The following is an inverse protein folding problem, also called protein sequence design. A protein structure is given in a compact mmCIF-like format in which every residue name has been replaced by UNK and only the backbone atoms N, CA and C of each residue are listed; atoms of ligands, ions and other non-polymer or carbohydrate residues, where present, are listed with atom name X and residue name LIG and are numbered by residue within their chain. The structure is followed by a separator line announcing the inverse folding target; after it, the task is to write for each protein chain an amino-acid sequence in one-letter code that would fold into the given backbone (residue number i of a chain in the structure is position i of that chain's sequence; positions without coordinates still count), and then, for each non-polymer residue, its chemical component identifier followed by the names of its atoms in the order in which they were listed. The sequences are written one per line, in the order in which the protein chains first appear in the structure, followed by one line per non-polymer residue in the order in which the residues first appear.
data_IF_762520477931
#
_entry.id   IF_762520477931
#
_cell.length_a   1.000
_cell.length_b   1.000
_cell.length_c   1.000
_cell.angle_alpha   90.00
_cell.angle_beta   90.00
_cell.angle_gamma   90.00
#
_symmetry.space_group_name_H-M   'P 1'
#
loop_
_entity.id
_entity.type
_entity.pdbx_description
1 polymer ?
#
# COMPACT_ATOMS: atom_id res chain seq x y z
N UNK A 1 -8.65 -27.75 3.23
CA UNK A 1 -8.58 -27.64 1.74
C UNK A 1 -9.68 -26.51 1.07
N UNK A 2 -9.89 -25.31 1.53
CA UNK A 2 -10.58 -24.23 0.47
C UNK A 2 -11.10 -23.42 1.09
N UNK A 3 -9.67 -22.57 0.73
CA UNK A 3 -9.84 -20.85 0.69
C UNK A 3 -10.58 -20.64 -0.01
N UNK A 4 -12.03 -20.02 1.31
CA UNK A 4 -13.16 -19.39 0.84
C UNK A 4 -12.14 -18.04 1.18
N UNK A 5 -11.46 -17.45 -0.11
CA UNK A 5 -11.28 -16.18 0.10
C UNK A 5 -12.71 -15.26 0.03
N UNK A 6 -12.58 -14.47 1.35
CA UNK A 6 -13.87 -13.59 1.85
C UNK A 6 -12.70 -12.65 1.03
N UNK A 7 -13.70 -12.25 -0.76
CA UNK A 7 -13.26 -11.44 -1.35
C UNK A 7 -13.32 -10.10 -0.91
N UNK A 8 -14.35 -9.72 0.27
CA UNK A 8 -14.81 -8.88 0.29
C UNK A 8 -13.98 -8.48 1.73
N UNK A 9 -13.12 -9.08 2.22
CA UNK A 9 -11.90 -8.44 3.02
C UNK A 9 -10.61 -8.10 2.18
N UNK A 10 -10.65 -8.81 0.79
CA UNK A 10 -9.78 -8.35 -0.11
C UNK A 10 -9.77 -7.80 -0.77
N UNK A 11 -11.19 -6.90 -0.72
CA UNK A 11 -11.32 -5.58 -1.20
C UNK A 11 -11.67 -4.26 -0.24
N UNK A 12 -11.33 -4.68 0.85
CA UNK A 12 -11.96 -3.47 1.92
C UNK A 12 -10.10 -3.03 2.22
N UNK A 13 -9.06 -4.46 2.04
CA UNK A 13 -7.78 -4.12 2.44
C UNK A 13 -7.24 -3.50 1.10
N UNK A 14 -7.49 -2.97 -0.37
CA UNK A 14 -7.18 -2.79 -1.41
C UNK A 14 -6.79 -1.18 -1.26
N UNK A 15 -5.29 -1.07 -1.55
CA UNK A 15 -4.99 0.04 -2.07
C UNK A 15 -4.64 0.52 -3.36
N UNK A 16 -5.86 1.39 -3.91
CA UNK A 16 -5.58 1.55 -5.53
C UNK A 16 -4.70 2.79 -5.42
N UNK A 17 -4.00 3.13 -4.99
CA UNK A 17 -3.19 4.03 -5.59
C UNK A 17 -1.56 3.37 -5.16
N UNK A 18 -1.42 2.84 -4.87
CA UNK A 18 0.04 1.99 -4.59
C UNK A 18 -0.60 0.95 -5.72
N UNK A 19 -1.17 0.46 -6.09
CA UNK A 19 -1.62 -0.68 -7.29
C UNK A 19 -1.60 0.54 -8.53
N UNK A 20 -1.91 1.38 -8.55
CA UNK A 20 -1.64 2.07 -10.05
C UNK A 20 -0.69 2.29 -10.13
N UNK A 21 0.24 2.88 -9.05
CA UNK A 21 1.91 3.18 -9.08
C UNK A 21 2.55 1.61 -9.84
N UNK A 22 2.48 0.73 -8.93
CA UNK A 22 3.26 -0.34 -9.69
C UNK A 22 2.70 -0.72 -10.66
N UNK A 23 1.85 -0.72 -11.22
CA UNK A 23 1.42 -1.29 -12.38
C UNK A 23 1.94 -0.15 -13.34
N UNK A 24 1.60 1.31 -13.42
CA UNK A 24 2.09 1.78 -14.32
C UNK A 24 3.45 2.01 -14.57
N UNK A 25 4.53 1.36 -13.23
CA UNK A 25 5.96 1.44 -12.97
C UNK A 25 6.62 -0.33 -14.10
N UNK A 26 5.86 -0.98 -13.63
CA UNK A 26 5.96 -2.21 -14.44
C UNK A 26 5.87 -1.85 -16.11
N UNK A 27 4.96 -1.42 -16.21
CA UNK A 27 4.24 -1.83 -18.00
C UNK A 27 5.35 -0.24 -18.67
N UNK A 28 5.78 0.58 -17.71
CA UNK A 28 6.96 1.86 -18.12
C UNK A 28 8.34 1.10 -18.73
N UNK A 29 8.85 0.25 -16.95
CA UNK A 29 10.09 -0.35 -17.12
C UNK A 29 9.94 -1.60 -18.28
N UNK A 30 8.87 -2.25 -18.46
CA UNK A 30 8.80 -2.94 -19.68
C UNK A 30 8.88 -2.57 -21.16
N UNK A 31 8.28 -1.21 -21.22
CA UNK A 31 8.38 -0.84 -22.93
C UNK A 31 10.13 -0.21 -22.63
N UNK A 32 10.26 0.37 -21.82
CA UNK A 32 11.65 1.10 -21.78
C UNK A 32 12.77 0.07 -21.91
N UNK A 33 12.90 -1.25 -21.75
CA UNK A 33 13.47 -2.00 -21.84
C UNK A 33 13.47 -2.55 -23.62
N UNK A 34 12.50 -2.79 -23.84
CA UNK A 34 12.19 -3.52 -25.22
C UNK A 34 12.38 -2.33 -26.28
N UNK A 35 12.47 -0.69 -25.73
CA UNK A 35 13.32 0.23 -26.42
C UNK A 35 14.36 0.19 -26.43
N UNK A 36 14.89 0.14 -25.29
CA UNK A 36 16.55 -0.10 -25.30
C UNK A 36 17.03 -1.12 -26.11
N UNK A 37 16.20 -2.46 -26.48
CA UNK A 37 16.98 -3.27 -26.98
C UNK A 37 16.52 -3.44 -28.56
N UNK A 38 15.83 -1.94 -29.07
CA UNK A 38 16.03 -1.75 -30.39
C UNK A 38 14.29 -2.71 -31.00
N UNK A 39 13.64 -3.65 -29.94
CA UNK A 39 13.16 -4.32 -30.57
C UNK A 39 11.43 -3.53 -31.02
N UNK A 40 11.16 -2.62 -30.36
CA UNK A 40 10.07 -1.55 -30.63
C UNK A 40 11.13 0.01 -31.08
N UNK A 41 10.15 0.14 -32.61
CA UNK A 41 10.40 1.63 -33.06
C UNK A 41 9.32 2.66 -32.67
N UNK A 42 9.16 3.07 -31.45
CA UNK A 42 8.24 3.76 -30.85
C UNK A 42 8.73 4.94 -30.18
N UNK A 43 8.52 6.15 -30.27
CA UNK A 43 9.03 7.29 -29.50
C UNK A 43 8.61 7.31 -28.21
N UNK A 44 10.20 8.06 -27.99
CA UNK A 44 10.32 7.86 -25.95
C UNK A 44 9.15 8.71 -25.38
N UNK A 45 8.26 9.66 -25.90
CA UNK A 45 6.81 9.88 -25.84
C UNK A 45 6.25 8.78 -25.50
N UNK A 46 5.85 8.02 -26.33
CA UNK A 46 4.91 6.84 -26.13
C UNK A 46 5.43 5.91 -25.43
N UNK A 47 6.88 5.85 -24.44
CA UNK A 47 7.43 4.99 -23.83
C UNK A 47 6.72 5.30 -22.64
N UNK A 48 6.90 6.90 -22.47
CA UNK A 48 6.74 7.02 -21.15
C UNK A 48 5.02 7.07 -20.99
N UNK A 49 4.35 6.75 -21.48
CA UNK A 49 2.53 7.08 -21.57
C UNK A 49 2.29 6.50 -19.90
N UNK A 50 2.50 5.18 -19.48
CA UNK A 50 2.03 4.85 -18.69
C UNK A 50 2.46 5.66 -17.52
N UNK A 51 3.66 6.32 -17.34
CA UNK A 51 3.90 7.52 -16.03
C UNK A 51 2.83 8.47 -16.24
N UNK A 52 2.56 8.97 -17.63
CA UNK A 52 1.69 10.29 -17.82
C UNK A 52 0.88 10.53 -17.15
N UNK A 53 0.17 9.17 -17.53
CA UNK A 53 -1.22 8.29 -16.97
C UNK A 53 -1.06 8.41 -15.48
N UNK A 54 -0.29 7.64 -14.68
CA UNK A 54 -0.11 7.85 -13.42
C UNK A 54 -0.14 9.53 -12.90
N UNK A 55 0.72 10.45 -13.20
CA UNK A 55 0.92 12.03 -13.16
C UNK A 55 -0.76 12.49 -13.51
N UNK A 56 -1.61 12.05 -14.43
CA UNK A 56 -2.69 12.87 -14.74
C UNK A 56 -4.08 12.02 -13.88
N UNK A 57 -3.19 11.04 -13.23
CA UNK A 57 -4.67 10.49 -12.11
C UNK A 57 -4.60 11.18 -11.11
N UNK A 58 -3.36 11.72 -10.72
CA UNK A 58 -2.74 12.39 -9.52
C UNK A 58 -3.38 14.01 -9.70
N UNK A 59 -3.00 14.35 -10.28
CA UNK A 59 -3.76 16.28 -10.77
C UNK A 59 -5.35 15.74 -10.91
N UNK A 60 -6.00 14.70 -11.40
CA UNK A 60 -7.01 14.83 -11.03
C UNK A 60 -7.66 14.43 -9.89
N UNK A 61 -7.12 13.38 -9.18
CA UNK A 61 -7.19 13.22 -7.93
C UNK A 61 -7.59 14.21 -7.03
N UNK A 62 -6.09 15.33 -6.77
CA UNK A 62 -6.03 16.46 -6.21
C UNK A 62 -7.73 17.67 -6.35
N UNK A 63 -7.41 17.83 -8.18
CA UNK A 63 -8.38 18.72 -7.95
C UNK A 63 -9.81 18.37 -7.72
N UNK A 64 -10.01 17.11 -8.25
CA UNK A 64 -11.28 16.91 -7.64
C UNK A 64 -11.47 16.83 -5.64
N UNK A 65 -10.60 16.68 -5.14
CA UNK A 65 -9.59 16.55 -3.84
C UNK A 65 -10.13 18.38 -3.17
N UNK A 66 -9.80 19.42 -3.67
CA UNK A 66 -9.72 21.09 -3.84
C UNK A 66 -11.21 21.39 -4.16
N UNK A 67 -11.93 21.09 -5.02
CA UNK A 67 -13.62 21.20 -5.36
C UNK A 67 -14.25 20.56 -4.06
N UNK A 68 -13.97 19.88 -3.51
CA UNK A 68 -15.32 19.13 -2.24
C UNK A 68 -14.12 20.03 -1.32
N UNK A 69 -13.27 20.07 -0.99
CA UNK A 69 -12.59 21.29 0.29
C UNK A 69 -13.14 22.46 0.09
N UNK A 70 -13.40 23.15 -0.90
CA UNK A 70 -13.84 24.07 -1.44
C UNK A 70 -16.01 24.42 -0.84
N UNK A 71 -16.28 23.17 -1.37
CA UNK A 71 -17.51 22.92 -1.33
C UNK A 71 -18.24 22.98 0.31
N UNK A 72 -17.40 21.83 1.19
CA UNK A 72 -18.00 21.90 2.22
C UNK A 72 -16.51 22.25 3.26
N UNK A 73 -16.83 23.59 4.37
CA UNK A 73 -16.16 24.46 5.11
C UNK A 73 -15.90 23.97 6.62
N UNK A 74 -16.97 23.00 6.31
CA UNK A 74 -17.38 22.14 7.93
C UNK A 74 -16.40 21.64 7.97
N UNK A 75 -15.36 20.88 7.06
CA UNK A 75 -14.15 20.66 7.44
C UNK A 75 -12.75 20.38 7.41
N UNK A 76 -12.92 22.58 7.95
CA UNK A 76 -11.82 23.29 8.70
C UNK A 76 -11.66 23.17 9.96
N UNK A 77 -12.82 22.72 10.42
CA UNK A 77 -13.09 22.65 11.74
C UNK A 77 -12.12 21.22 12.62
N UNK A 78 -12.16 20.19 11.63
CA UNK A 78 -11.82 19.00 11.82
C UNK A 78 -10.33 18.88 11.96
N UNK A 79 -9.52 19.26 12.68
CA UNK A 79 -8.26 19.29 12.37
C UNK A 79 -7.87 18.18 11.29
N UNK A 80 -7.50 17.06 12.23
CA UNK A 80 -7.38 16.22 11.08
C UNK A 80 -7.56 15.84 9.38
N UNK A 81 -8.43 16.30 9.19
CA UNK A 81 -8.94 16.81 7.76
C UNK A 81 -8.52 17.81 6.65
N UNK A 82 -7.90 18.49 8.07
CA UNK A 82 -7.07 20.04 7.58
C UNK A 82 -5.67 19.25 7.20
N UNK A 83 -5.17 18.59 8.12
CA UNK A 83 -3.31 17.86 7.73
C UNK A 83 -3.70 17.36 6.78
N UNK A 84 -4.90 16.06 6.14
CA UNK A 84 -4.61 14.84 4.76
C UNK A 84 -4.68 16.16 4.57
N UNK A 85 -5.55 16.76 3.69
CA UNK A 85 -5.47 17.68 2.71
C UNK A 85 -4.01 18.54 2.95
N UNK A 86 -3.50 19.18 3.47
CA UNK A 86 -2.18 19.60 3.47
C UNK A 86 -1.40 18.95 2.95
N UNK A 87 -1.33 17.38 3.31
CA UNK A 87 -0.69 16.35 2.82
C UNK A 87 -0.97 15.76 1.37
N UNK A 88 -1.85 16.05 0.51
CA UNK A 88 -2.56 16.04 -0.47
C UNK A 88 -1.81 16.91 -1.33
N UNK A 89 -2.00 18.51 -1.23
CA UNK A 89 -1.17 19.11 -2.21
C UNK A 89 0.25 19.27 -1.78
N UNK A 90 0.78 19.21 -0.75
CA UNK A 90 2.16 18.43 -0.56
C UNK A 90 2.39 17.27 -1.97
N UNK A 91 2.11 16.49 -1.67
CA UNK A 91 2.26 15.19 -2.69
C UNK A 91 1.78 15.55 -4.16
N UNK A 92 0.47 16.32 -4.09
CA UNK A 92 0.74 17.14 -6.17
C UNK A 92 1.79 17.91 -5.73
N UNK A 93 2.26 18.87 -5.56
CA UNK A 93 3.26 19.59 -5.43
C UNK A 93 4.85 18.25 -6.10
N UNK A 94 5.11 17.83 -5.07
CA UNK A 94 6.09 16.60 -5.63
C UNK A 94 5.90 15.68 -7.03
N UNK A 95 4.60 15.60 -6.91
CA UNK A 95 4.35 14.60 -8.55
C UNK A 95 4.69 15.87 -9.52
N UNK A 96 4.43 16.93 -9.55
CA UNK A 96 4.56 18.08 -10.78
C UNK A 96 5.94 18.96 -11.10
N UNK A 97 6.41 18.36 -9.81
CA UNK A 97 8.13 18.56 -10.03
C UNK A 97 8.57 17.43 -10.92
N UNK A 98 8.12 16.26 -10.09
CA UNK A 98 8.31 14.91 -10.92
C UNK A 98 8.11 14.94 -11.95
N UNK A 99 6.93 15.29 -12.89
CA UNK A 99 6.61 15.07 -13.99
C UNK A 99 7.46 16.26 -14.75
N UNK A 100 7.97 17.18 -14.20
CA UNK A 100 8.92 18.40 -14.93
C UNK A 100 10.03 17.28 -15.22
N UNK A 101 10.70 16.83 -14.08
CA UNK A 101 11.62 16.37 -14.62
C UNK A 101 11.70 14.88 -15.39
N UNK A 102 10.62 14.11 -15.88
CA UNK A 102 10.16 13.15 -16.52
C UNK A 102 10.35 13.81 -18.06
N UNK A 103 9.79 14.83 -17.90
CA UNK A 103 9.30 15.57 -18.86
C UNK A 103 10.68 16.16 -20.03
N UNK A 104 11.68 16.63 -19.34
CA UNK A 104 13.06 16.80 -19.19
C UNK A 104 13.92 15.61 -19.78
N UNK A 105 14.07 14.92 -18.95
CA UNK A 105 14.22 13.32 -19.29
C UNK A 105 13.74 12.82 -20.75
N UNK A 106 12.53 13.25 -21.09
CA UNK A 106 11.63 12.55 -22.44
C UNK A 106 12.51 13.47 -23.50
N UNK A 107 12.51 14.50 -23.47
CA UNK A 107 12.98 15.63 -24.22
C UNK A 107 14.56 15.19 -24.59
N UNK A 108 15.63 14.99 -23.79
CA UNK A 108 16.62 14.87 -23.46
C UNK A 108 16.86 13.18 -24.34
N UNK A 109 16.22 12.35 -24.24
CA UNK A 109 16.39 11.19 -24.97
C UNK A 109 16.24 11.37 -26.50
N UNK A 110 15.33 12.27 -26.53
CA UNK A 110 14.86 12.63 -28.12
C UNK A 110 15.77 13.37 -28.75
N UNK A 111 15.95 14.19 -28.55
CA UNK A 111 17.30 15.79 -28.77
C UNK A 111 18.39 15.59 -28.57
N UNK A 112 18.81 15.13 -27.26
CA UNK A 112 20.20 15.31 -26.60
C UNK A 112 21.04 16.78 -26.66
N UNK A 113 19.44 17.58 -26.39
CA UNK A 113 20.87 19.23 -26.31
C UNK A 113 20.75 19.92 -24.93
N UNK A 114 20.68 19.09 -24.09
CA UNK A 114 20.54 19.49 -23.16
C UNK A 114 21.75 18.83 -22.07
N UNK A 115 22.63 19.63 -21.43
CA UNK A 115 23.42 18.61 -19.67
C UNK A 115 22.25 18.22 -18.92
N UNK A 116 22.63 16.74 -18.88
CA UNK A 116 21.78 15.87 -17.71
C UNK A 116 21.96 16.72 -16.31
N UNK A 117 22.83 17.44 -16.02
CA UNK A 117 22.97 18.13 -14.26
C UNK A 117 21.36 18.97 -14.83
N UNK A 118 21.28 19.24 -15.67
CA UNK A 118 19.67 20.27 -15.92
C UNK A 118 18.78 19.75 -15.57
N UNK A 119 18.74 18.71 -16.45
CA UNK A 119 17.60 17.50 -16.44
C UNK A 119 17.51 17.11 -14.97
N UNK A 120 18.02 16.71 -14.54
CA UNK A 120 18.29 16.61 -12.58
C UNK A 120 17.81 17.34 -11.81
N UNK A 121 18.18 18.63 -12.33
CA UNK A 121 17.85 19.88 -11.60
C UNK A 121 16.36 19.84 -10.60
N UNK A 122 15.71 19.52 -11.10
CA UNK A 122 14.10 19.34 -10.39
C UNK A 122 13.82 17.94 -9.59
N UNK A 123 14.63 16.95 -9.37
CA UNK A 123 14.67 15.88 -8.70
C UNK A 123 15.54 16.04 -7.67
N UNK A 124 17.01 16.89 -7.69
CA UNK A 124 17.28 17.09 -6.42
C UNK A 124 16.89 17.95 -5.75
N UNK A 125 16.07 18.95 -6.25
CA UNK A 125 15.36 20.08 -5.42
C UNK A 125 14.04 19.26 -4.17
N UNK A 126 13.76 18.18 -5.43
CA UNK A 126 12.85 17.27 -4.79
C UNK A 126 13.24 17.32 -3.62
N UNK A 127 14.12 16.18 -3.69
CA UNK A 127 15.11 15.49 -2.52
C UNK A 127 15.68 16.12 -1.46
N UNK A 128 15.89 17.80 -1.71
CA UNK A 128 16.15 18.66 -0.36
C UNK A 128 15.13 18.83 0.15
N UNK A 129 13.57 19.65 -0.53
CA UNK A 129 12.46 19.74 0.02
C UNK A 129 11.97 18.49 1.41
N UNK A 130 11.74 17.58 -0.04
CA UNK A 130 11.81 16.02 1.10
C UNK A 130 12.07 15.85 2.22
N UNK A 131 13.27 16.21 2.90
CA UNK A 131 13.80 16.30 4.21
C UNK A 131 12.64 17.14 4.93
N UNK A 132 12.44 18.12 4.49
CA UNK A 132 11.63 19.40 5.43
C UNK A 132 10.11 18.37 5.63
N UNK A 133 9.99 17.41 4.39
CA UNK A 133 8.32 17.00 4.26
C UNK A 133 8.47 16.18 5.25
N UNK A 134 9.52 15.09 5.14
CA UNK A 134 9.85 13.99 6.04
C UNK A 134 9.71 14.36 7.84
N UNK A 135 10.32 15.60 8.10
CA UNK A 135 10.07 15.55 9.59
C UNK A 135 8.76 16.12 9.88
N UNK A 136 8.17 17.04 8.81
CA UNK A 136 6.66 17.02 8.86
C UNK A 136 5.69 16.09 8.85
N UNK A 137 6.10 15.02 8.14
CA UNK A 137 5.06 13.95 8.24
C UNK A 137 5.57 13.04 9.62
N UNK A 138 6.83 12.74 9.71
CA UNK A 138 7.04 12.08 11.09
C UNK A 138 6.02 12.58 12.62
N UNK A 139 6.03 14.18 12.22
CA UNK A 139 5.66 14.70 13.43
C UNK A 139 3.57 14.53 13.15
N UNK A 140 3.30 14.40 11.87
CA UNK A 140 1.67 14.71 11.76
C UNK A 140 1.03 12.87 11.26
N UNK A 141 2.27 11.49 11.79
CA UNK A 141 2.05 10.24 11.83
C UNK A 141 1.40 9.93 10.22
N UNK A 142 1.89 10.57 9.32
CA UNK A 142 1.47 10.06 7.92
C UNK A 142 2.43 9.13 7.16
N UNK A 143 2.47 8.25 6.62
CA UNK A 143 3.34 7.68 5.46
C UNK A 143 4.15 8.54 4.62
N UNK A 144 5.44 8.58 4.53
CA UNK A 144 5.86 9.63 3.54
C UNK A 144 7.59 8.56 2.37
N UNK A 145 7.13 7.45 2.41
CA UNK A 145 7.67 6.92 1.79
C UNK A 145 8.25 7.06 0.44
N UNK A 146 7.37 7.54 -0.37
CA UNK A 146 8.28 8.80 -1.51
C UNK A 146 9.14 9.59 -1.26
N UNK A 147 8.68 10.46 -0.33
CA UNK A 147 9.33 11.85 0.55
C UNK A 147 11.27 11.11 0.91
N UNK A 148 10.59 10.05 1.40
CA UNK A 148 12.43 9.38 2.17
C UNK A 148 12.90 8.88 1.36
N UNK A 149 12.51 8.17 0.10
CA UNK A 149 12.96 7.70 -1.07
C UNK A 149 13.46 8.49 -1.63
N UNK A 150 13.15 9.94 -2.11
CA UNK A 150 13.65 10.80 -2.76
C UNK A 150 15.14 11.95 -1.95
N UNK A 151 15.00 11.95 -0.47
CA UNK A 151 15.87 11.93 0.07
C UNK A 151 17.00 11.64 0.63
N UNK A 152 16.59 10.46 0.82
CA UNK A 152 17.79 9.47 1.06
C UNK A 152 18.76 9.16 -0.17
N UNK A 153 17.93 9.17 -2.02
CA UNK A 153 18.42 9.00 -2.64
C UNK A 153 19.57 10.47 -3.27
N UNK A 154 19.51 11.52 -2.89
CA UNK A 154 20.28 13.24 -2.81
C UNK A 154 21.36 12.57 -4.07
N UNK A 155 22.36 11.87 -3.16
CA UNK A 155 23.61 11.28 -3.53
C UNK A 155 23.62 11.10 -4.83
N UNK A 156 23.02 9.85 -5.18
CA UNK A 156 22.92 8.90 -6.36
C UNK A 156 21.84 9.72 -7.76
N UNK A 157 21.54 10.41 -7.19
CA UNK A 157 21.23 11.45 -8.57
C UNK A 157 21.85 12.35 -9.42
N UNK A 158 22.89 12.90 -8.02
CA UNK A 158 24.26 14.17 -8.54
C UNK A 158 24.86 13.13 -9.05
N UNK A 159 25.38 11.87 -8.79
CA UNK A 159 26.53 11.02 -9.68
C UNK A 159 25.96 10.98 -10.34
N UNK A 160 24.29 10.57 -10.91
CA UNK A 160 23.94 9.83 -12.16
C UNK A 160 23.83 11.10 -13.07
N UNK A 161 23.63 12.11 -12.60
CA UNK A 161 23.79 13.32 -14.03
C UNK A 161 25.13 13.82 -13.85
N UNK A 162 26.42 13.68 -13.16
CA UNK A 162 27.48 14.09 -13.72
C UNK A 162 28.48 12.55 -14.50
N UNK A 163 27.68 11.47 -14.16
CA UNK A 163 28.54 10.39 -14.73
C UNK A 163 27.78 10.49 -16.40
N UNK A 164 26.10 10.76 -16.05
CA UNK A 164 25.86 10.90 -17.56
C UNK A 164 26.23 11.96 -18.37
N UNK A 165 26.74 13.36 -17.76
CA UNK A 165 27.33 14.40 -18.59
C UNK A 165 29.01 14.14 -18.68
N UNK A 166 29.21 12.52 -18.39
CA UNK A 166 30.95 12.32 -18.80
C UNK A 166 31.65 13.17 -18.30
N UNK A 167 31.13 13.97 -16.95
CA UNK A 167 32.21 14.53 -16.62
C UNK A 167 33.22 14.01 -15.27
N UNK A 168 32.45 12.52 -14.83
CA UNK A 168 32.87 11.37 -14.14
C UNK A 168 33.45 10.12 -14.79
N UNK A 169 34.78 9.65 -14.64
CA UNK A 169 34.76 8.39 -15.61
C UNK A 169 34.52 7.03 -14.66
N UNK A 170 34.57 7.57 -13.32
CA UNK A 170 33.83 6.46 -12.56
C UNK A 170 33.45 4.84 -13.17
N UNK A 171 33.39 3.74 -12.83
CA UNK A 171 32.21 2.30 -13.06
C UNK A 171 31.19 2.82 -12.50
N UNK A 172 30.01 2.05 -13.47
CA UNK A 172 29.10 2.44 -13.05
C UNK A 172 28.32 1.92 -11.47
N UNK A 173 29.16 0.44 -11.37
CA UNK A 173 29.53 0.37 -9.66
C UNK A 173 29.55 1.39 -8.82
N UNK A 174 30.47 2.07 -8.94
CA UNK A 174 30.69 3.35 -7.98
C UNK A 174 29.74 4.32 -7.80
N UNK A 175 29.05 4.86 -9.41
CA UNK A 175 27.49 5.53 -9.37
C UNK A 175 26.44 5.29 -8.32
N UNK A 176 26.33 3.89 -8.67
CA UNK A 176 25.39 3.43 -7.69
C UNK A 176 25.33 2.98 -6.12
N UNK A 177 26.79 3.31 -5.20
CA UNK A 177 27.33 3.10 -3.87
C UNK A 177 26.29 3.37 -3.40
N UNK A 178 25.17 4.62 -3.24
CA UNK A 178 23.95 5.06 -2.35
C UNK A 178 23.56 4.10 -2.66
N UNK A 179 22.99 3.60 -3.90
CA UNK A 179 21.68 2.54 -3.44
C UNK A 179 22.49 1.08 -2.71
N UNK A 180 23.37 0.91 -3.18
CA UNK A 180 24.32 -0.67 -2.34
C UNK A 180 23.91 -0.24 -1.27
N UNK A 181 24.04 1.06 -0.52
CA UNK A 181 24.20 1.16 1.00
C UNK A 181 22.59 1.29 1.18
N UNK A 182 21.86 1.48 0.69
CA UNK A 182 20.40 1.62 1.38
C UNK A 182 19.90 0.19 0.75
N UNK A 183 20.39 -0.50 -0.14
CA UNK A 183 19.58 -1.94 -0.33
C UNK A 183 20.17 -2.61 0.71
N UNK A 184 21.29 -2.40 1.55
CA UNK A 184 21.97 -3.22 2.00
C UNK A 184 21.63 -3.27 3.75
N UNK A 185 21.36 -1.76 4.11
CA UNK A 185 20.27 -1.08 4.88
C UNK A 185 19.03 -1.38 5.38
N UNK A 186 18.50 -1.72 4.11
CA UNK A 186 17.25 -1.97 3.77
C UNK A 186 16.90 -4.03 3.82
N UNK A 187 17.97 -4.39 3.60
CA UNK A 187 18.49 -6.03 3.88
C UNK A 187 18.75 -5.85 5.28
N UNK A 188 20.11 -5.71 5.92
CA UNK A 188 20.33 -5.75 7.70
C UNK A 188 18.73 -5.26 7.82
N UNK A 189 18.46 -4.49 8.21
CA UNK A 189 17.18 -3.36 8.69
C UNK A 189 16.01 -4.52 8.59
N UNK A 190 16.00 -5.25 7.65
CA UNK A 190 14.77 -6.51 7.65
C UNK A 190 15.18 -7.75 7.65
N UNK A 191 16.58 -8.25 7.62
CA UNK A 191 16.73 -9.35 7.55
C UNK A 191 17.37 -10.01 8.88
N UNK A 192 17.40 -9.21 10.10
CA UNK A 192 18.10 -9.72 11.43
C UNK A 192 17.69 -9.26 12.20
N UNK A 193 16.57 -8.53 12.11
CA UNK A 193 16.05 -8.08 13.72
C UNK A 193 14.42 -8.40 13.56
N UNK A 194 13.93 -8.93 12.80
CA UNK A 194 12.23 -9.83 12.94
C UNK A 194 11.95 -10.95 13.00
N UNK A 195 13.03 -11.37 11.14
CA UNK A 195 12.57 -12.73 10.73
C UNK A 195 12.87 -13.81 11.82
N UNK A 196 14.28 -13.66 12.47
CA UNK A 196 15.26 -14.87 13.44
C UNK A 196 14.23 -14.62 14.67
N UNK A 197 14.11 -13.53 15.68
CA UNK A 197 13.30 -12.94 16.96
C UNK A 197 11.93 -13.66 16.59
N UNK A 198 11.33 -12.83 15.86
CA UNK A 198 9.75 -13.67 15.71
C UNK A 198 9.66 -15.06 15.64
N UNK A 199 10.15 -15.64 14.33
CA UNK A 199 10.43 -17.17 14.19
C UNK A 199 10.69 -17.76 15.89
N UNK A 200 12.01 -17.49 16.18
CA UNK A 200 12.48 -18.26 17.95
C UNK A 200 11.54 -17.74 19.10
N UNK A 201 10.47 -16.43 18.98
CA UNK A 201 9.51 -16.64 19.76
C UNK A 201 8.73 -17.32 19.90
N UNK A 202 7.56 -17.53 18.87
CA UNK A 202 6.72 -18.31 18.21
C UNK A 202 7.25 -19.60 18.21
N UNK A 203 8.34 -20.23 17.99
CA UNK A 203 8.21 -21.98 18.08
C UNK A 203 8.31 -21.96 19.83
N UNK A 204 8.51 -21.16 21.15
CA UNK A 204 8.42 -21.72 22.11
C UNK A 204 7.44 -21.52 23.21
N UNK A 205 6.34 -20.14 22.39
CA UNK A 205 4.93 -19.85 23.10
C UNK A 205 3.59 -20.28 22.43
N UNK A 206 3.16 -20.81 23.25
CA UNK A 206 1.71 -21.80 23.49
C UNK A 206 -0.01 -21.16 22.51
N UNK A 207 0.44 -19.59 23.32
CA UNK A 207 -0.69 -18.70 22.98
C UNK A 207 -0.63 -17.80 21.92
N UNK A 208 0.17 -17.99 20.99
CA UNK A 208 0.12 -16.68 19.69
C UNK A 208 -0.98 -17.20 18.66
N UNK A 209 -2.02 -16.80 18.15
CA UNK A 209 -2.96 -16.55 17.68
C UNK A 209 -2.78 -16.97 15.65
N UNK A 210 -2.94 -18.30 15.81
CA UNK A 210 -2.65 -18.86 14.30
C UNK A 210 -2.21 -17.56 12.80
N UNK A 211 -3.89 -16.61 13.10
CA UNK A 211 -3.66 -15.61 12.07
C UNK A 211 -2.27 -14.75 12.16
N UNK A 212 -2.11 -14.19 13.28
CA UNK A 212 -0.84 -13.15 13.29
C UNK A 212 0.48 -13.98 12.87
N UNK A 213 0.76 -15.07 13.15
CA UNK A 213 2.20 -15.67 12.64
C UNK A 213 1.81 -15.83 11.14
N UNK A 214 0.73 -16.22 10.38
CA UNK A 214 0.64 -15.95 9.17
C UNK A 214 0.90 -15.31 8.41
N UNK A 215 0.22 -13.81 8.93
CA UNK A 215 0.38 -12.05 8.38
C UNK A 215 1.95 -12.03 8.60
N UNK A 216 2.62 -12.07 9.91
CA UNK A 216 4.16 -11.54 9.66
C UNK A 216 5.13 -12.69 8.49
N UNK A 217 4.98 -14.07 8.84
CA UNK A 217 5.34 -14.81 7.66
C UNK A 217 5.02 -14.61 6.25
N UNK A 218 3.60 -13.74 5.99
CA UNK A 218 3.44 -13.41 4.98
C UNK A 218 4.16 -12.32 4.25
N UNK A 219 4.32 -11.29 5.63
CA UNK A 219 4.68 -10.38 5.38
C UNK A 219 6.49 -10.08 4.58
N UNK A 220 7.13 -11.19 5.38
CA UNK A 220 8.38 -11.60 5.40
C UNK A 220 9.19 -12.07 4.27
N UNK A 221 8.11 -13.04 3.49
CA UNK A 221 8.24 -13.91 2.36
C UNK A 221 7.94 -12.43 1.57
N UNK A 222 7.20 -11.72 1.27
CA UNK A 222 6.80 -11.01 0.53
C UNK A 222 7.80 -9.58 0.75
N UNK A 223 8.61 -9.15 1.48
CA UNK A 223 9.59 -8.31 1.55
C UNK A 223 10.98 -8.87 1.16
N UNK A 224 11.06 -9.99 0.93
CA UNK A 224 12.49 -10.72 0.81
C UNK A 224 11.92 -11.07 -1.23
N UNK A 225 10.54 -12.05 -1.72
CA UNK A 225 10.75 -11.66 -2.65
C UNK A 225 10.87 -9.83 -3.58
N UNK A 226 10.50 -8.95 -2.87
CA UNK A 226 10.99 -7.74 -2.81
C UNK A 226 12.31 -7.18 -3.20
N UNK A 227 13.27 -7.38 -1.88
CA UNK A 227 14.11 -6.81 -1.88
C UNK A 227 15.50 -7.40 -2.79
N UNK A 228 15.31 -8.81 -2.86
CA UNK A 228 16.31 -9.71 -3.46
C UNK A 228 16.30 -9.86 -5.14
N UNK A 229 14.99 -9.25 -5.42
CA UNK A 229 15.05 -9.39 -7.07
C UNK A 229 15.39 -7.70 -7.19
N UNK A 230 15.05 -6.63 -6.43
CA UNK A 230 16.05 -5.85 -6.47
C UNK A 230 17.35 -5.39 -6.54
N UNK A 231 17.82 -6.29 -5.59
CA UNK A 231 19.16 -6.54 -5.93
C UNK A 231 20.19 -6.75 -6.73
N UNK A 232 19.71 -8.28 -7.30
CA UNK A 232 20.09 -8.99 -8.32
C UNK A 232 19.86 -8.04 -10.38
N UNK A 233 18.61 -7.35 -10.07
CA UNK A 233 18.47 -6.39 -10.89
C UNK A 233 19.89 -5.27 -10.74
N UNK A 234 19.58 -4.58 -9.84
CA UNK A 234 20.87 -3.68 -9.92
C UNK A 234 22.21 -4.36 -10.13
N UNK A 235 22.55 -5.35 -9.74
CA UNK A 235 24.07 -5.94 -10.27
C UNK A 235 24.23 -6.52 -11.50
N UNK A 236 22.73 -6.78 -11.98
CA UNK A 236 22.88 -7.17 -13.24
C UNK A 236 23.29 -5.72 -14.22
N UNK A 237 22.25 -4.35 -13.93
CA UNK A 237 22.52 -3.00 -14.42
C UNK A 237 23.64 -2.53 -14.41
N UNK A 238 24.30 -2.74 -13.43
CA UNK A 238 25.87 -2.39 -13.12
C UNK A 238 26.52 -2.62 -14.44
N UNK A 239 26.61 -4.60 -14.05
CA UNK A 239 27.51 -4.91 -15.27
C UNK A 239 27.19 -4.47 -16.86
N UNK A 240 25.96 -5.06 -16.94
CA UNK A 240 25.05 -4.26 -18.67
C UNK A 240 25.78 -2.79 -18.87
N UNK A 241 25.79 -1.52 -18.15
CA UNK A 241 26.47 -0.37 -18.02
C UNK A 241 27.77 -0.71 -18.32
N UNK A 242 28.53 -1.20 -17.52
CA UNK A 242 30.24 -1.09 -17.24
C UNK A 242 30.09 -1.91 -18.75
N UNK A 243 29.88 -2.49 -19.46
CA UNK A 243 29.98 -3.00 -21.05
C UNK A 243 30.67 -4.93 -20.89
N UNK A 244 30.35 -5.08 -19.23
CA UNK A 244 30.76 -6.81 -18.47
C UNK A 244 30.20 -7.44 -18.98
N UNK A 245 28.62 -7.12 -19.49
CA UNK A 245 27.77 -8.54 -20.42
C UNK A 245 26.74 -8.27 -21.63
N UNK A 246 26.95 -9.38 -22.48
CA UNK A 246 25.90 -9.04 -23.75
C UNK A 246 24.36 -9.51 -23.55
N UNK A 247 24.04 -9.11 -22.53
CA UNK A 247 22.45 -9.50 -21.77
C UNK A 247 21.27 -8.70 -22.53
N UNK A 248 20.14 -9.30 -22.94
CA UNK A 248 19.53 -8.05 -23.50
C UNK A 248 19.02 -7.20 -22.06
N UNK A 249 18.54 -5.26 -22.23
CA UNK A 249 18.08 -4.99 -21.34
C UNK A 249 16.78 -5.99 -20.72
N UNK A 250 15.94 -6.93 -21.56
CA UNK A 250 14.74 -7.47 -21.20
C UNK A 250 15.37 -8.54 -20.18
N UNK A 251 15.95 -9.04 -19.94
CA UNK A 251 16.80 -10.06 -19.66
C UNK A 251 16.91 -9.31 -18.24
N UNK A 252 18.05 -8.45 -17.60
CA UNK A 252 18.55 -7.53 -16.81
C UNK A 252 17.09 -7.02 -15.89
N UNK A 253 16.25 -6.48 -16.70
CA UNK A 253 14.81 -5.97 -15.88
C UNK A 253 13.85 -7.06 -15.31
N UNK A 254 14.20 -8.74 -15.83
CA UNK A 254 13.47 -9.61 -14.98
C UNK A 254 13.42 -9.84 -13.65
N UNK A 255 14.34 -9.59 -13.09
CA UNK A 255 13.99 -9.43 -12.07
C UNK A 255 13.39 -8.31 -11.28
N UNK A 256 13.08 -7.33 -11.43
CA UNK A 256 12.64 -6.33 -11.07
C UNK A 256 11.26 -6.37 -11.42
N UNK A 257 10.37 -7.56 -12.65
CA UNK A 257 9.08 -7.65 -12.78
C UNK A 257 8.74 -8.86 -11.40
N UNK A 258 9.47 -9.23 -10.88
CA UNK A 258 9.34 -10.39 -10.08
C UNK A 258 8.98 -9.18 -8.23
N UNK A 259 9.55 -8.22 -8.44
CA UNK A 259 9.43 -7.52 -6.97
C UNK A 259 8.51 -6.39 -7.47
N UNK A 260 8.05 -6.01 -8.84
CA UNK A 260 6.50 -5.45 -9.04
C UNK A 260 5.15 -6.58 -8.97
N UNK A 261 5.61 -7.51 -9.23
CA UNK A 261 4.78 -8.76 -9.12
C UNK A 261 4.00 -8.67 -7.27
N UNK A 262 5.02 -8.81 -7.01
CA UNK A 262 5.07 -8.88 -5.32
C UNK A 262 4.23 -7.86 -4.49
N UNK A 263 4.76 -6.27 -5.08
CA UNK A 263 4.23 -5.18 -4.74
C UNK A 263 2.52 -5.15 -4.90
N UNK A 264 2.38 -5.35 -6.33
CA UNK A 264 1.10 -5.50 -6.98
C UNK A 264 -0.04 -6.08 -5.92
N UNK A 265 0.83 -7.69 -5.73
CA UNK A 265 -0.19 -8.42 -5.21
C UNK A 265 0.03 -7.86 -3.37
N UNK A 266 0.77 -6.98 -2.99
CA UNK A 266 0.83 -6.84 -1.47
C UNK A 266 -0.10 -5.43 -1.43
N UNK A 267 -0.47 -4.63 -2.61
CA UNK A 267 -1.52 -3.79 -2.47
C UNK A 267 -2.56 -3.99 -2.17
N UNK A 268 -2.86 -5.23 -2.56
CA UNK A 268 -4.33 -6.12 -2.48
C UNK A 268 -4.60 -6.41 -0.62
N UNK A 269 -3.38 -6.09 0.37
CA UNK A 269 -3.23 -6.40 1.53
C UNK A 269 -2.73 -5.43 2.44
N UNK A 270 -2.56 -4.59 1.76
CA UNK A 270 -2.15 -3.28 2.63
C UNK A 270 -3.15 -2.57 3.43
N UNK A 271 -3.57 -2.44 4.73
CA UNK A 271 -4.37 -2.22 5.33
C UNK A 271 -4.25 -0.34 5.60
N UNK A 272 -4.91 0.91 4.75
CA UNK A 272 -4.33 2.01 4.79
C UNK A 272 -4.14 2.63 3.45
N UNK A 273 -5.22 3.12 3.11
CA UNK A 273 -5.93 3.68 1.22
C UNK A 273 -5.34 5.13 2.02
N UNK A 274 -5.03 5.89 0.87
CA UNK A 274 -5.40 7.91 1.02
C UNK A 274 -6.56 8.25 1.19
N UNK A 275 -7.29 8.18 2.73
CA UNK A 275 -8.72 8.78 3.12
C UNK A 275 -8.84 10.06 2.13
N UNK A 276 -8.23 10.75 1.39
CA UNK A 276 -8.23 11.80 0.32
C UNK A 276 -8.24 11.64 -1.38
N UNK A 277 -7.98 9.62 -1.15
CA UNK A 277 -8.23 9.65 -3.33
C UNK A 277 -9.44 9.85 -3.53
N UNK A 278 -9.31 10.71 -4.44
CA UNK A 278 -10.31 11.67 -5.27
C UNK A 278 -11.52 12.40 -4.46
N UNK A 279 -10.99 12.71 -3.04
CA UNK A 279 -11.80 13.05 -1.88
C UNK A 279 -13.09 11.85 -1.54
N UNK A 280 -12.88 10.97 -1.64
CA UNK A 280 -13.48 9.69 -1.48
C UNK A 280 -13.22 9.61 0.06
N UNK A 281 -14.14 10.15 1.33
CA UNK A 281 -13.96 9.86 2.83
C UNK A 281 -13.98 8.22 2.96
N UNK A 282 -14.60 6.94 1.88
CA UNK A 282 -14.96 5.95 2.41
C UNK A 282 -13.84 5.14 1.35
N UNK A 283 -13.48 3.62 2.10
CA UNK A 283 -12.98 3.04 1.67
C UNK A 283 -13.15 3.16 -0.33
N UNK A 284 -11.83 3.16 -0.71
CA UNK A 284 -11.86 2.87 -2.11
C UNK A 284 -12.95 1.36 -3.44
N UNK A 285 -12.86 0.61 -2.09
CA UNK A 285 -13.82 -0.16 -3.03
C UNK A 285 -15.45 -0.14 -2.30
N UNK A 286 -15.51 0.07 -1.39
CA UNK A 286 -17.04 0.61 -0.34
C UNK A 286 -17.60 1.85 -1.69
N UNK A 287 -16.77 2.63 -1.63
CA UNK A 287 -17.53 3.61 -2.70
C UNK A 287 -17.24 2.97 -4.22
N UNK A 288 -16.49 2.15 -4.64
CA UNK A 288 -16.90 1.11 -6.23
C UNK A 288 -18.03 0.40 -5.67
N UNK A 289 -18.39 -0.33 -4.71
CA UNK A 289 -19.66 -1.17 -4.79
C UNK A 289 -20.84 -0.01 -4.52
N UNK A 290 -20.81 0.52 -4.19
CA UNK A 290 -21.72 1.93 -3.91
C UNK A 290 -22.01 2.81 -5.23
N UNK A 291 -21.49 2.63 -6.23
CA UNK A 291 -21.52 2.94 -7.63
C UNK A 291 -21.69 2.03 -8.44
N UNK A 292 -21.47 0.67 -8.21
CA UNK A 292 -21.75 -0.81 -9.07
C UNK A 292 -22.83 -1.40 -8.51
N UNK A 293 -24.36 -1.06 -8.64
CA UNK A 293 -24.82 -1.87 -7.92
C UNK A 293 -24.71 -3.59 -8.29
N UNK A 294 -24.60 -3.71 -9.59
CA UNK A 294 -24.45 -5.54 -10.03
C UNK A 294 -22.93 -6.17 -8.92
N UNK A 295 -22.06 -4.93 -9.08
CA UNK A 295 -21.09 -5.85 -8.18
C UNK A 295 -21.63 -6.01 -6.59
N UNK A 296 -21.72 -4.84 -6.01
CA UNK A 296 -22.99 -4.88 -4.60
C UNK A 296 -23.23 -6.03 -4.62
N UNK A 297 -24.65 -6.73 -5.49
CA UNK A 297 -25.50 -7.67 -5.85
C UNK A 297 -24.21 -8.92 -5.65
N UNK A 298 -23.50 -9.13 -6.32
CA UNK A 298 -22.80 -9.90 -6.16
C UNK A 298 -21.62 -10.72 -5.18
N UNK A 299 -21.30 -9.10 -4.68
CA UNK A 299 -20.85 -9.04 -3.11
C UNK A 299 -21.57 -9.57 -1.69
N UNK A 300 -23.18 -9.23 -2.04
CA UNK A 300 -23.71 -9.86 -0.77
C UNK A 300 -24.25 -11.15 -1.30
N UNK A 301 -24.31 -11.73 -2.68
CA UNK A 301 -24.20 -13.11 -2.32
C UNK A 301 -23.85 -13.73 -1.36
N UNK A 302 -22.63 -13.59 -1.50
CA UNK A 302 -21.29 -14.52 -0.97
C UNK A 302 -22.01 -15.03 0.57
N UNK A 303 -23.24 -14.16 1.05
CA UNK A 303 -23.26 -14.26 2.51
C UNK A 303 -24.42 -15.19 2.91
N UNK A 304 -25.03 -15.53 1.75
CA UNK A 304 -26.18 -16.98 1.77
C UNK A 304 -25.30 -17.98 2.74
N UNK A 305 -24.28 -18.20 2.51
CA UNK A 305 -24.06 -20.03 3.05
C UNK A 305 -23.65 -20.26 4.68
N UNK A 306 -23.79 -18.87 5.49
CA UNK A 306 -23.70 -19.43 7.07
C UNK A 306 -25.03 -19.28 7.45
N UNK A 307 -25.67 -20.08 7.70
CA UNK A 307 -26.60 -20.56 8.96
C UNK A 307 -27.95 -21.80 8.29
N UNK A 308 -27.48 -22.78 7.88
CA UNK A 308 -28.29 -23.38 7.51
C UNK A 308 -28.17 -24.76 8.76
N UNK A 309 -28.19 -24.47 9.61
CA UNK A 309 -27.79 -25.38 11.03
C UNK A 309 -28.96 -25.32 12.31
N UNK A 310 -30.00 -24.93 12.24
CA UNK A 310 -31.31 -25.00 12.81
C UNK A 310 -31.45 -26.45 13.16
N UNK A 311 -30.69 -26.81 14.44
CA UNK A 311 -31.78 -28.13 14.80
C UNK A 311 -31.99 -27.87 16.75
N UNK A 312 -33.31 -27.13 16.26
CA UNK A 312 -34.51 -26.79 17.81
C UNK A 312 -34.77 -28.06 18.15
N UNK A 313 -35.19 -28.51 19.62
CA UNK A 313 -35.79 -29.35 20.24
C UNK A 313 -35.72 -29.08 21.74
N UNK A 314 -37.12 -28.74 21.79
CA UNK A 314 -37.74 -28.23 23.05
C UNK A 314 -37.34 -29.21 24.14
N UNK A 315 -37.30 -29.38 25.05
CA UNK A 315 -37.50 -29.99 26.63
C UNK A 315 -38.14 -29.63 27.68
N UNK A 316 -39.17 -30.32 28.35
CA UNK A 316 -39.66 -29.81 29.44
C UNK A 316 -38.96 -30.07 30.72
N UNK A 317 -39.57 -29.44 31.64
CA UNK A 317 -38.81 -29.30 32.84
C UNK A 317 -39.43 -30.41 34.60
N UNK A 318 -38.83 -30.85 35.57
CA UNK A 318 -39.22 -31.21 36.24
C UNK A 318 -38.93 -29.96 38.11
N UNK A 319 -40.24 -30.20 38.93
CA UNK A 319 -40.46 -29.99 39.90
C UNK A 319 -40.16 -30.21 41.25
N UNK A 320 -39.81 -29.48 42.50
CA UNK A 320 -39.23 -29.59 43.45
C UNK A 320 -38.42 -30.37 44.18
N UNK A 321 -37.97 -30.39 45.47
CA UNK A 321 -37.56 -30.42 46.42
C UNK A 321 -36.59 -29.52 47.51
N UNK A 322 -36.91 -29.40 48.38
CA UNK A 322 -36.01 -28.20 48.92
C UNK A 322 -36.11 -29.39 50.31
N UNK A 323 -34.90 -29.27 51.65
CA UNK A 323 -34.38 -28.48 51.70
C UNK A 323 -32.93 -29.26 52.63
N UNK A 324 -31.71 -28.82 52.41
CA UNK A 324 -31.06 -29.17 53.62
C UNK A 324 -29.61 -27.92 53.48
N UNK A 325 -29.56 -27.53 54.62
CA UNK A 325 -28.50 -26.56 54.82
C UNK A 325 -27.01 -26.80 55.10
N UNK A 326 -26.02 -25.92 54.38
CA UNK A 326 -25.20 -25.41 55.13
C UNK A 326 -24.27 -24.37 54.48
N UNK A 327 -23.49 -24.04 55.24
CA UNK A 327 -23.27 -22.44 54.60
C UNK A 327 -21.75 -22.30 53.97
N UNK A 328 -21.50 -22.28 52.39
CA UNK A 328 -20.56 -21.51 52.34
C UNK A 328 -20.54 -20.49 50.66
N UNK A 329 -22.02 -19.85 50.39
CA UNK A 329 -22.66 -19.39 49.44
C UNK A 329 -22.71 -17.89 49.61
N UNK A 330 -21.94 -17.22 50.25
CA UNK A 330 -21.90 -15.95 50.21
C UNK A 330 -21.07 -15.20 49.64
N UNK A 331 -20.31 -15.56 48.57
CA UNK A 331 -19.04 -14.75 47.97
C UNK A 331 -19.70 -15.24 46.02
N UNK A 332 -20.27 -15.96 46.14
CA UNK A 332 -20.89 -16.17 44.27
C UNK A 332 -22.16 -15.56 43.92
N UNK A 333 -22.72 -14.82 45.13
CA UNK A 333 -23.77 -14.50 44.32
C UNK A 333 -23.41 -12.79 44.09
N UNK A 334 -22.15 -11.93 44.46
CA UNK A 334 -21.98 -10.38 44.07
C UNK A 334 -21.71 -11.27 42.48
N UNK A 335 -21.00 -11.88 42.39
CA UNK A 335 -20.35 -12.06 40.83
C UNK A 335 -21.20 -11.62 39.68
N UNK A 336 -22.54 -12.94 39.64
CA UNK A 336 -23.74 -12.90 38.80
C UNK A 336 -24.47 -11.90 38.47
N UNK A 337 -24.34 -10.86 39.72
CA UNK A 337 -25.66 -9.65 39.32
C UNK A 337 -24.77 -8.65 38.75
N UNK A 338 -22.94 -8.89 38.51
CA UNK A 338 -22.37 -7.72 37.79
C UNK A 338 -22.47 -8.57 36.31
N UNK A 339 -22.25 -9.83 36.12
CA UNK A 339 -22.65 -10.17 34.66
C UNK A 339 -23.51 -9.81 33.68
N UNK A 340 -24.90 -10.41 34.35
CA UNK A 340 -26.13 -9.92 33.85
C UNK A 340 -26.50 -8.45 33.89
N UNK A 341 -25.69 -7.27 34.18
CA UNK A 341 -25.62 -5.56 34.27
C UNK A 341 -24.98 -5.18 33.10
N UNK A 342 -23.83 -6.32 32.71
CA UNK A 342 -23.17 -5.93 30.97
C UNK A 342 -23.78 -6.55 30.43
N UNK A 343 -24.66 -7.75 29.96
CA UNK A 343 -25.05 -8.34 29.27
C UNK A 343 -26.16 -7.46 28.52
N UNK A 344 -26.97 -6.67 29.19
CA UNK A 344 -28.06 -5.95 29.15
C UNK A 344 -27.41 -4.55 28.49
N UNK A 345 -26.69 -4.14 28.81
CA UNK A 345 -25.98 -2.76 27.97
C UNK A 345 -25.42 -3.33 26.60
N UNK A 346 -25.40 -4.56 26.28
CA UNK A 346 -24.66 -5.00 24.92
C UNK A 346 -25.61 -5.50 24.09
N UNK A 347 -26.91 -5.40 24.49
CA UNK A 347 -28.19 -5.02 23.73
C UNK A 347 -28.73 -4.49 23.35
N UNK A 348 -28.13 -3.05 23.67
CA UNK A 348 -29.02 -1.85 23.15
C UNK A 348 -27.62 -0.81 22.47
N UNK A 349 -27.05 -1.75 21.79
CA UNK A 349 -25.79 -0.85 20.93
C UNK A 349 -25.98 -1.94 19.36
N UNK A 350 -26.43 -2.34 19.25
CA UNK A 350 -26.95 -3.52 17.62
C UNK A 350 -27.30 -1.69 17.04
N UNK A 351 -26.96 -1.80 16.10
CA UNK A 351 -27.95 -0.77 14.41
C UNK A 351 -29.27 -1.68 14.40
N UNK A 352 -30.03 -0.59 14.06
CA UNK A 352 -31.19 -1.02 14.03
C UNK A 352 -30.98 -1.09 12.75
N UNK A 353 -31.71 -2.58 12.22
CA UNK A 353 -31.98 -2.85 10.54
C UNK A 353 -33.92 -2.12 10.11
N UNK A 354 -34.14 -1.90 9.34
CA UNK A 354 -34.93 -1.22 8.82
C UNK A 354 -36.01 -2.59 8.83
N UNK A 355 -37.09 -2.63 9.59
CA UNK A 355 -38.52 -3.73 9.34
C UNK A 355 -39.13 -3.20 7.88
N UNK A 356 -38.77 -4.48 6.82
CA UNK A 356 -39.80 -4.64 5.80
C UNK A 356 -40.35 -5.92 5.54
N UNK A 357 -41.62 -5.61 6.57
CA UNK A 357 -42.50 -6.80 6.17
C UNK A 357 -43.67 -5.74 5.76
N UNK A 358 -44.30 -5.35 4.36
CA UNK A 358 -45.32 -5.02 4.08
C UNK A 358 -46.26 -6.43 3.87
N UNK A 359 -47.19 -6.62 4.77
CA UNK A 359 -48.15 -7.54 4.52
C UNK A 359 -49.03 -6.88 3.50
N UNK A 360 -49.35 -7.79 2.41
CA UNK A 360 -50.94 -7.72 1.72
C UNK A 360 -51.50 -8.22 2.08
N UNK A 361 -52.76 -7.92 2.31
CA UNK A 361 -53.71 -8.50 2.41
C UNK A 361 -54.75 -9.46 1.03
N UNK A 362 -54.93 -10.69 1.63
CA UNK A 362 -55.48 -11.39 0.91
C UNK A 362 -57.08 -11.01 0.13
#
# INVERSE_FOLDING_TARGET
MCMAMNLQSLFQDFNPSKFVVHTCLLIFTALLALKLDNTIAWSYWAVFTPIWVWKFLVVIGATVGTYVWWQYPHFRLEGEAYIHYKAMLISLAIHLILLMFELLVCDQLTTKRHVWILVFIPLIFISIVSIAICIWSVKHDRSYELELFCAVNILQFIFLALKLDDFINWSWEVVFVPLWILMCLSLVGEWVLYSIIFAGILLRTPEVNLQQRRTSFNSALAYTFTVVPILVFQVLLTNKLDDGLALSYMVVVSPLFVSYATLIIMSFSSKGGNKWWFGIRKDFCQFLLSVFPLLQEYANIAYSNTNRGSNVVPAEPPVNQEPYRDEETHKKVKENKKSHKNQKKNEAMKPVVPVTSIDMPD
#
